data_IF_159156426919
#
_entry.id   IF_159156426919
#
_cell.length_a   1.000
_cell.length_b   1.000
_cell.length_c   1.000
_cell.angle_alpha   90.00
_cell.angle_beta   90.00
_cell.angle_gamma   90.00
#
_symmetry.space_group_name_H-M   'P 1'
#
loop_
_entity.id
_entity.type
_entity.pdbx_description
1 polymer ?
#
# COMPACT_ATOMS: atom_id res chain seq x y z
N UNK A 1 29.16 8.54 8.96
CA UNK A 1 28.45 7.11 8.48
C UNK A 1 29.35 7.10 6.84
N UNK A 2 29.34 5.72 7.13
CA UNK A 2 29.68 5.38 5.76
C UNK A 2 29.06 5.11 4.31
N UNK A 3 29.29 5.61 3.36
CA UNK A 3 28.10 5.79 2.01
C UNK A 3 28.36 4.72 1.73
N UNK A 4 26.98 3.38 1.29
CA UNK A 4 26.65 2.56 1.38
C UNK A 4 26.76 2.79 -0.67
N UNK A 5 27.13 1.65 -1.07
CA UNK A 5 27.90 1.95 -2.53
C UNK A 5 26.21 1.17 -2.83
N UNK A 6 25.82 1.10 -4.32
CA UNK A 6 24.78 0.95 -5.13
C UNK A 6 24.81 -0.63 -5.21
N UNK A 7 25.68 -1.18 -5.21
CA UNK A 7 26.10 -2.50 -5.51
C UNK A 7 25.58 -3.41 -4.03
N UNK A 8 25.71 -3.09 -3.19
CA UNK A 8 25.46 -3.22 -1.87
C UNK A 8 24.52 -3.33 -1.17
N UNK A 9 24.14 -1.94 -1.47
CA UNK A 9 22.16 -1.66 -1.10
C UNK A 9 21.74 -2.58 -2.30
N UNK A 10 21.61 -3.21 -3.35
CA UNK A 10 21.09 -4.13 -3.82
C UNK A 10 21.08 -5.48 -4.09
N UNK A 11 22.64 -5.73 -2.90
CA UNK A 11 22.70 -7.18 -3.07
C UNK A 11 21.48 -7.48 -1.40
N UNK A 12 21.55 -6.05 -0.88
CA UNK A 12 20.51 -6.32 0.72
C UNK A 12 19.34 -6.26 0.40
N UNK A 13 18.88 -5.56 -0.95
CA UNK A 13 17.41 -5.36 -0.99
C UNK A 13 16.98 -6.89 -1.56
N UNK A 14 17.54 -7.24 -2.46
CA UNK A 14 17.77 -8.52 -3.40
C UNK A 14 17.89 -9.97 -2.44
N UNK A 15 18.25 -10.00 -1.04
CA UNK A 15 18.55 -10.93 -0.26
C UNK A 15 17.27 -10.69 0.50
N UNK A 16 17.35 -9.96 0.88
CA UNK A 16 16.00 -9.94 1.47
C UNK A 16 14.17 -9.69 1.39
N UNK A 17 14.17 -9.77 -0.58
CA UNK A 17 12.63 -9.83 -0.94
C UNK A 17 13.09 -10.77 -1.54
N UNK A 18 13.70 -11.40 -1.49
CA UNK A 18 13.55 -12.93 -2.09
C UNK A 18 13.30 -14.23 -1.45
N UNK A 19 13.68 -13.96 0.19
CA UNK A 19 13.60 -14.33 1.39
C UNK A 19 11.73 -14.38 1.51
N UNK A 20 10.97 -13.47 1.00
CA UNK A 20 9.85 -12.85 1.57
C UNK A 20 9.15 -12.73 0.51
N UNK A 21 9.29 -12.26 -0.84
CA UNK A 21 8.08 -12.33 -1.99
C UNK A 21 8.19 -13.74 -3.10
N UNK A 22 8.94 -14.14 -3.34
CA UNK A 22 9.19 -14.60 -4.55
C UNK A 22 9.11 -14.39 -5.96
N UNK A 23 10.11 -14.67 -6.60
CA UNK A 23 11.01 -14.14 -7.62
C UNK A 23 10.01 -12.75 -8.59
N UNK A 24 8.80 -13.10 -8.67
CA UNK A 24 8.29 -11.85 -9.02
C UNK A 24 8.44 -10.74 -8.90
N UNK A 25 7.94 -10.47 -7.26
CA UNK A 25 7.90 -9.47 -6.87
C UNK A 25 9.11 -8.90 -6.06
N UNK A 26 9.93 -9.40 -6.24
CA UNK A 26 11.59 -9.04 -5.85
C UNK A 26 11.87 -7.96 -6.68
N UNK A 27 11.72 -8.08 -7.98
CA UNK A 27 11.99 -6.43 -8.82
C UNK A 27 11.24 -5.19 -8.57
N UNK A 28 9.72 -5.70 -8.87
CA UNK A 28 9.00 -4.44 -8.32
C UNK A 28 9.40 -3.83 -6.94
N UNK A 29 9.51 -4.91 -5.40
CA UNK A 29 9.89 -3.97 -4.22
C UNK A 29 11.37 -3.38 -4.21
N UNK A 30 12.12 -4.07 -4.84
CA UNK A 30 13.38 -3.10 -5.07
C UNK A 30 13.65 -2.10 -5.93
N UNK A 31 12.77 -2.02 -6.59
CA UNK A 31 12.46 -0.65 -7.20
C UNK A 31 11.34 0.17 -6.63
N UNK A 32 10.34 -0.12 -5.97
CA UNK A 32 10.12 0.84 -4.70
C UNK A 32 10.92 1.66 -3.34
N UNK A 33 11.57 0.32 -3.46
CA UNK A 33 12.75 0.61 -1.79
C UNK A 33 13.09 2.22 -2.67
N UNK A 34 14.22 2.00 -3.78
CA UNK A 34 15.18 2.27 -4.20
C UNK A 34 14.45 4.17 -4.52
N UNK A 35 13.22 4.20 -5.01
CA UNK A 35 12.25 5.05 -5.02
C UNK A 35 12.04 5.99 -3.56
N UNK A 36 11.79 5.17 -2.90
CA UNK A 36 11.63 5.41 -0.98
C UNK A 36 13.03 6.26 -0.64
N UNK A 37 14.23 5.04 -1.16
CA UNK A 37 15.34 5.81 -0.51
C UNK A 37 15.63 7.60 -1.50
N UNK A 38 15.68 7.50 -2.62
CA UNK A 38 15.68 8.83 -3.41
C UNK A 38 14.74 9.73 -2.49
N UNK A 39 13.60 9.59 -2.14
CA UNK A 39 12.39 10.46 -1.67
C UNK A 39 13.32 10.83 -0.16
N UNK A 40 13.54 9.55 0.26
CA UNK A 40 14.02 9.70 1.91
C UNK A 40 15.11 9.38 2.20
N UNK A 41 15.92 10.23 2.12
CA UNK A 41 17.76 9.28 1.94
C UNK A 41 18.09 9.15 3.08
N UNK A 42 18.09 10.07 4.28
CA UNK A 42 18.23 10.28 5.64
C UNK A 42 17.19 8.91 6.63
N UNK A 43 16.49 8.09 5.73
CA UNK A 43 16.02 7.18 6.17
C UNK A 43 16.43 5.89 5.44
N UNK A 44 17.23 5.88 4.61
CA UNK A 44 17.85 4.72 3.90
C UNK A 44 18.08 3.54 4.53
N UNK A 45 18.38 3.09 6.00
CA UNK A 45 18.63 1.98 6.38
C UNK A 45 17.39 1.37 6.95
N UNK A 46 16.55 2.47 7.49
CA UNK A 46 14.92 1.73 7.79
C UNK A 46 14.55 1.38 7.10
N UNK A 47 14.40 2.09 6.03
CA UNK A 47 13.74 1.62 4.22
C UNK A 47 14.47 -0.17 4.15
N UNK A 48 15.45 -0.16 3.68
CA UNK A 48 16.34 -1.27 3.77
C UNK A 48 15.58 -2.57 4.69
N UNK A 49 15.76 -2.01 5.63
CA UNK A 49 15.16 -3.18 6.59
C UNK A 49 13.86 -3.21 6.72
N UNK A 50 12.92 -2.50 6.07
CA UNK A 50 11.40 -2.40 6.01
C UNK A 50 11.20 -3.44 4.70
N UNK A 51 11.98 -3.92 3.79
CA UNK A 51 11.68 -5.00 2.83
C UNK A 51 11.12 -5.84 3.28
N UNK A 52 11.36 -6.93 4.51
CA UNK A 52 10.45 -7.95 5.40
C UNK A 52 8.86 -7.40 5.59
N UNK A 53 8.81 -6.15 5.32
CA UNK A 53 6.93 -5.98 5.05
C UNK A 53 6.59 -6.16 4.14
N UNK A 54 7.13 -5.97 3.29
CA UNK A 54 6.15 -5.80 1.72
C UNK A 54 5.28 -6.87 1.20
N UNK A 55 5.79 -8.05 2.23
CA UNK A 55 4.71 -9.22 1.96
C UNK A 55 3.46 -9.11 1.04
N UNK A 56 2.47 -9.79 -0.30
CA UNK A 56 1.53 -9.89 -0.79
C UNK A 56 0.93 -10.20 0.56
N UNK A 57 -0.31 -9.51 0.71
CA UNK A 57 -1.61 -9.84 1.65
C UNK A 57 -2.79 -10.58 1.08
N UNK A 58 -2.55 -10.34 -0.01
CA UNK A 58 -3.94 -10.57 -1.13
C UNK A 58 -3.29 -11.21 -2.46
N UNK A 59 -4.16 -12.37 -3.19
CA UNK A 59 -4.14 -12.93 -4.06
C UNK A 59 -3.79 -11.90 -5.21
N UNK A 60 -4.32 -11.02 -5.53
CA UNK A 60 -4.53 -9.85 -6.78
C UNK A 60 -3.18 -9.38 -6.80
N UNK A 61 -2.48 -9.35 -5.13
CA UNK A 61 -1.18 -8.53 -5.06
C UNK A 61 -0.04 -9.45 -5.71
N UNK A 62 -0.29 -10.66 -5.57
CA UNK A 62 0.97 -12.12 -6.18
C UNK A 62 0.34 -11.90 -7.82
N UNK A 63 -0.63 -12.40 -7.79
CA UNK A 63 -1.19 -12.70 -9.16
C UNK A 63 -1.90 -11.63 -9.98
N UNK A 64 -2.07 -10.74 -9.14
CA UNK A 64 -2.50 -9.68 -10.63
C UNK A 64 -2.02 -8.69 -10.79
N UNK A 65 -2.22 -7.26 -10.85
CA UNK A 65 -1.95 -6.18 -11.39
C UNK A 65 -0.68 -5.59 -10.59
N UNK A 66 0.68 -5.81 -11.29
CA UNK A 66 1.27 -5.34 -10.57
C UNK A 66 1.39 -3.57 -9.84
N UNK A 67 0.28 -2.97 -10.48
CA UNK A 67 -0.05 -1.14 -9.46
C UNK A 67 -0.61 -2.12 -8.49
N UNK A 68 -1.24 -2.82 -8.21
CA UNK A 68 -1.92 -3.14 -7.07
C UNK A 68 -0.57 -3.37 -5.95
N UNK A 69 0.03 -3.90 -6.02
CA UNK A 69 1.22 -4.50 -5.64
C UNK A 69 2.02 -3.14 -4.95
N UNK A 70 2.27 -2.23 -5.78
CA UNK A 70 3.16 -1.23 -5.56
C UNK A 70 2.64 -0.11 -4.70
N UNK A 71 1.47 0.27 -5.16
CA UNK A 71 0.79 0.95 -4.28
C UNK A 71 0.92 0.44 -2.83
N UNK A 72 0.18 -0.76 -2.63
CA UNK A 72 0.50 -1.77 -1.20
C UNK A 72 2.01 -1.23 -0.35
N UNK A 73 3.31 -1.15 -1.15
CA UNK A 73 4.39 -1.32 -0.67
C UNK A 73 4.56 -0.02 -0.61
N UNK A 74 4.42 1.05 -1.72
CA UNK A 74 4.78 2.32 -1.38
C UNK A 74 3.82 2.99 -0.38
N UNK A 75 3.21 2.79 0.27
CA UNK A 75 2.59 3.22 1.24
C UNK A 75 3.41 2.79 2.63
N UNK A 76 3.44 1.56 2.96
CA UNK A 76 4.39 0.83 4.02
C UNK A 76 5.48 1.68 4.25
N UNK A 77 6.45 1.95 3.03
CA UNK A 77 7.61 2.35 2.69
C UNK A 77 7.53 4.07 3.46
N UNK A 78 6.25 4.64 2.71
CA UNK A 78 5.98 6.11 3.42
C UNK A 78 5.91 6.25 5.04
N UNK A 79 4.97 5.54 5.79
CA UNK A 79 4.52 5.04 6.91
C UNK A 79 6.19 4.94 7.49
N UNK A 80 6.82 3.92 7.28
CA UNK A 80 8.25 3.62 8.01
C UNK A 80 9.22 4.50 7.76
N UNK A 81 9.31 5.81 6.26
CA UNK A 81 9.85 6.92 6.34
C UNK A 81 9.14 7.61 7.74
N UNK A 82 7.49 8.02 7.54
CA UNK A 82 7.64 8.98 8.44
C UNK A 82 6.91 7.83 10.23
N UNK A 83 7.59 7.36 10.56
CA UNK A 83 7.87 6.37 11.41
C UNK A 83 6.38 6.22 12.08
N UNK A 84 5.78 5.73 11.20
CA UNK A 84 4.22 5.72 11.42
C UNK A 84 4.24 4.27 11.64
N UNK A 85 3.02 3.56 12.21
CA UNK A 85 2.51 2.10 12.10
C UNK A 85 2.11 1.62 11.09
N UNK A 86 3.00 0.91 10.81
CA UNK A 86 2.80 -0.30 9.68
C UNK A 86 1.64 -1.25 9.65
N UNK A 87 1.27 -1.24 10.79
CA UNK A 87 -0.13 -2.81 11.14
C UNK A 87 -1.42 -2.72 10.23
N UNK A 88 -1.66 -1.51 10.50
CA UNK A 88 -3.31 -0.92 9.78
C UNK A 88 -3.23 -1.17 8.21
N UNK A 89 -4.47 -2.23 7.95
CA UNK A 89 -4.30 -2.22 6.48
C UNK A 89 -3.84 -0.90 5.73
N UNK A 90 -3.26 -1.10 4.28
CA UNK A 90 -2.87 -0.21 3.53
C UNK A 90 -4.08 -0.02 2.58
N UNK A 91 -4.38 1.45 2.27
CA UNK A 91 -5.52 1.68 1.11
C UNK A 91 -5.56 0.63 0.00
N UNK A 92 -4.42 -0.10 -0.81
CA UNK A 92 -4.68 -1.28 -2.01
C UNK A 92 -5.55 -2.37 -1.05
N UNK A 93 -4.83 -2.40 0.09
CA UNK A 93 -5.55 -3.50 0.91
C UNK A 93 -7.02 -3.47 1.40
N UNK A 94 -7.64 -2.05 1.25
CA UNK A 94 -9.29 -1.84 1.62
C UNK A 94 -9.60 -1.94 0.66
N UNK A 95 -9.02 -1.60 -0.71
CA UNK A 95 -9.78 -1.52 -2.08
C UNK A 95 -9.88 -3.51 -2.21
N UNK A 96 -9.47 -4.02 -2.00
CA UNK A 96 -9.00 -5.49 -2.49
C UNK A 96 -10.25 -5.97 -1.55
N UNK A 97 -10.30 -5.63 -0.24
CA UNK A 97 -11.58 -6.54 0.59
C UNK A 97 -12.84 -5.48 0.24
N UNK A 98 -12.78 -4.34 -0.03
CA UNK A 98 -13.84 -3.66 -0.79
C UNK A 98 -14.33 -4.54 -2.31
N UNK A 99 -13.51 -4.64 -3.57
CA UNK A 99 -13.88 -5.27 -4.16
C UNK A 99 -14.27 -6.96 -4.23
N UNK A 100 -13.69 -7.66 -3.32
CA UNK A 100 -14.31 -9.26 -2.92
C UNK A 100 -16.00 -8.90 -2.42
N UNK A 101 -16.25 -7.71 -1.64
CA UNK A 101 -17.45 -7.53 -0.80
C UNK A 101 -18.85 -7.27 -1.65
N UNK A 102 -17.94 -6.06 -2.52
CA UNK A 102 -18.99 -6.02 -3.48
C UNK A 102 -19.26 -6.82 -4.59
N UNK A 103 -18.85 -8.25 -4.31
CA UNK A 103 -19.36 -9.23 -5.17
C UNK A 103 -20.78 -10.01 -4.41
N UNK A 104 -20.72 -9.84 -2.80
CA UNK A 104 -21.00 -10.30 -2.14
C UNK A 104 -22.48 -9.90 -1.87
N UNK A 105 -22.48 -8.12 -1.54
CA UNK A 105 -23.70 -7.19 -1.72
C UNK A 105 -23.18 -5.87 -2.71
N UNK A 106 -24.51 -5.48 -2.83
CA UNK A 106 -24.49 -4.23 -2.65
C UNK A 106 -24.01 -3.20 -2.21
N UNK A 107 -22.75 -1.96 -2.10
CA UNK A 107 -22.47 -1.28 -1.56
C UNK A 107 -23.58 -0.30 -1.10
N UNK A 108 -23.13 0.09 0.28
CA UNK A 108 -24.08 1.73 1.08
C UNK A 108 -23.16 2.68 0.33
N UNK A 109 -23.45 3.73 0.40
CA UNK A 109 -23.13 4.81 -0.21
C UNK A 109 -21.61 5.09 0.14
N UNK A 110 -21.71 5.25 1.80
CA UNK A 110 -20.35 5.20 2.26
C UNK A 110 -19.88 4.29 2.35
N UNK A 111 -19.99 2.94 1.76
CA UNK A 111 -19.03 1.83 1.16
C UNK A 111 -18.45 1.96 -0.01
N UNK A 112 -19.14 3.03 -1.02
CA UNK A 112 -18.38 2.91 -2.11
C UNK A 112 -17.42 4.60 -2.08
N UNK A 113 -17.82 4.94 -1.18
CA UNK A 113 -17.02 6.11 -0.74
C UNK A 113 -15.63 5.79 -0.58
N UNK A 114 -15.40 4.80 0.46
CA UNK A 114 -14.79 4.59 1.26
C UNK A 114 -13.28 4.00 -0.24
N UNK A 115 -14.45 3.00 -0.92
CA UNK A 115 -13.34 2.46 -2.23
C UNK A 115 -12.82 3.38 -3.10
N UNK A 116 -13.34 4.32 -3.01
CA UNK A 116 -13.01 6.27 -3.98
C UNK A 116 -11.92 6.31 -3.63
N UNK A 117 -12.12 6.81 -2.18
CA UNK A 117 -10.91 7.48 -1.11
C UNK A 117 -9.53 6.06 -1.33
N UNK A 118 -9.97 5.18 -0.91
CA UNK A 118 -8.83 4.33 -1.20
C UNK A 118 -8.32 3.81 -2.00
N UNK A 119 -8.88 3.75 -3.26
CA UNK A 119 -8.23 4.17 -4.54
C UNK A 119 -7.75 5.33 -5.06
N UNK A 120 -7.96 6.03 -4.72
CA UNK A 120 -7.17 7.34 -5.22
C UNK A 120 -5.96 7.22 -4.33
N UNK A 121 -5.68 7.08 -3.01
CA UNK A 121 -4.93 6.99 -3.04
C UNK A 121 -3.84 6.18 -2.80
N UNK A 122 -4.03 4.84 -2.97
CA UNK A 122 -3.21 3.64 -3.48
C UNK A 122 -2.63 4.23 -4.57
N UNK A 123 -3.34 4.05 -5.58
CA UNK A 123 -3.29 4.27 -7.32
C UNK A 123 -3.27 5.49 -7.81
N UNK A 124 -2.42 6.64 -7.13
CA UNK A 124 -3.14 8.17 -7.97
C UNK A 124 -2.90 7.97 -9.51
N UNK A 125 -2.37 7.26 -9.95
CA UNK A 125 -1.70 7.29 -11.43
C UNK A 125 -2.87 6.18 -12.50
N UNK A 126 -4.02 5.43 -11.73
CA UNK A 126 -5.47 4.95 -12.12
C UNK A 126 -6.19 5.37 -11.79
N UNK A 127 -6.66 6.67 -12.44
CA UNK A 127 -7.73 7.05 -12.37
C UNK A 127 -8.74 6.61 -13.27
N UNK A 128 -9.99 6.18 -12.16
CA UNK A 128 -10.98 5.19 -13.22
C UNK A 128 -12.44 6.00 -13.44
N UNK A 129 -12.28 7.23 -12.49
CA UNK A 129 -13.20 8.52 -12.26
C UNK A 129 -13.06 9.49 -13.18
N UNK A 130 -13.32 10.05 -14.37
CA UNK A 130 -12.85 11.01 -15.22
C UNK A 130 -13.08 12.42 -14.74
N UNK A 131 -13.27 12.81 -13.76
CA UNK A 131 -13.34 13.84 -13.35
C UNK A 131 -13.23 14.12 -11.41
N UNK A 132 -13.30 13.26 -10.94
CA UNK A 132 -13.41 13.01 -9.51
C UNK A 132 -14.64 13.79 -8.63
N UNK A 133 -15.44 14.19 -9.38
CA UNK A 133 -16.61 14.68 -8.82
C UNK A 133 -17.29 13.85 -8.27
N UNK A 134 -17.31 12.50 -8.56
CA UNK A 134 -18.24 11.46 -7.98
C UNK A 134 -17.52 10.91 -6.65
N UNK A 135 -16.16 11.21 -6.30
CA UNK A 135 -15.79 11.14 -5.17
C UNK A 135 -16.01 12.16 -3.99
N UNK A 136 -16.25 13.56 -4.68
CA UNK A 136 -16.59 14.76 -3.46
C UNK A 136 -18.04 14.41 -3.43
N UNK A 137 -18.38 14.06 -4.36
CA UNK A 137 -20.20 13.75 -3.89
C UNK A 137 -20.43 12.87 -2.75
N UNK A 138 -19.62 11.75 -3.09
CA UNK A 138 -19.41 10.93 -1.54
C UNK A 138 -19.10 11.76 -0.14
N UNK A 139 -17.81 12.15 -0.27
CA UNK A 139 -17.60 12.50 0.60
C UNK A 139 -18.16 13.78 1.32
N UNK A 140 -18.86 14.60 0.76
CA UNK A 140 -19.90 15.56 0.97
C UNK A 140 -21.00 15.16 1.34
N UNK A 141 -21.63 13.97 1.43
CA UNK A 141 -22.69 13.29 2.10
C UNK A 141 -22.36 12.32 2.94
N UNK A 142 -21.04 11.71 3.37
CA UNK A 142 -21.13 10.60 3.95
C UNK A 142 -19.06 10.60 4.50
N UNK A 143 -18.82 11.71 4.52
CA UNK A 143 -17.68 12.08 5.07
C UNK A 143 -17.08 10.83 6.71
N UNK A 144 -17.85 11.17 7.56
CA UNK A 144 -18.08 10.89 8.73
C UNK A 144 -18.17 9.59 8.98
N UNK A 145 -18.72 8.83 8.34
CA UNK A 145 -19.43 7.66 8.14
C UNK A 145 -18.05 6.73 7.22
N UNK A 146 -18.21 7.38 6.37
CA UNK A 146 -16.51 6.82 5.40
C UNK A 146 -15.27 7.09 6.67
N UNK A 147 -15.02 7.61 7.14
CA UNK A 147 -13.84 7.53 8.23
C UNK A 147 -14.17 6.44 8.95
N UNK A 148 -15.48 6.28 9.84
CA UNK A 148 -15.59 5.10 10.81
C UNK A 148 -15.32 3.80 9.89
N UNK A 149 -15.97 3.79 8.67
CA UNK A 149 -15.49 2.87 8.13
C UNK A 149 -13.95 2.39 7.58
N UNK A 150 -13.00 3.68 7.25
CA UNK A 150 -11.59 3.75 6.96
C UNK A 150 -11.34 2.78 8.12
N UNK A 151 -11.43 3.44 9.79
CA UNK A 151 -10.58 3.40 10.43
C UNK A 151 -10.84 1.55 11.11
N UNK A 152 -12.70 1.52 10.71
CA UNK A 152 -12.81 -0.02 11.39
C UNK A 152 -11.48 -1.00 10.47
N UNK A 153 -11.65 -1.14 8.78
CA UNK A 153 -11.52 -1.76 7.92
C UNK A 153 -10.36 -2.02 8.10
N UNK A 154 -9.50 -0.85 8.34
CA UNK A 154 -7.94 -1.15 8.30
C UNK A 154 -7.59 -1.44 9.52
N UNK A 155 -8.40 -1.48 10.74
CA UNK A 155 -8.32 -2.09 11.95
C UNK A 155 -8.11 -3.82 11.88
N UNK A 156 -9.51 -3.92 11.67
CA UNK A 156 -9.68 -5.28 11.08
C UNK A 156 -9.27 -6.43 10.34
N UNK A 157 -8.38 -5.96 9.22
CA UNK A 157 -7.60 -6.62 8.04
C UNK A 157 -5.95 -6.17 8.57
N UNK A 158 -5.43 -5.31 9.56
CA UNK A 158 -4.17 -5.67 10.11
C UNK A 158 -3.13 -6.46 10.35
N UNK A 159 -2.32 -6.26 9.66
CA UNK A 159 -1.36 -7.57 9.22
C UNK A 159 -0.02 -7.28 11.01
N UNK A 160 -0.92 -7.91 11.64
CA UNK A 160 -0.15 -8.35 13.25
C UNK A 160 1.52 -8.16 13.68
N UNK A 161 1.83 -9.04 12.27
CA UNK A 161 3.49 -9.18 12.00
C UNK A 161 4.11 -7.70 11.37
N UNK A 162 3.56 -6.93 11.03
CA UNK A 162 4.16 -5.58 10.36
C UNK A 162 4.99 -4.63 11.54
N UNK A 163 5.88 -5.09 12.56
CA UNK A 163 6.68 -4.70 13.57
C UNK A 163 8.18 -4.30 12.85
#
# INVERSE_FOLDING_TARGET
>A
MATMTTSELDRRILFAGLMVLGPGHVGLAQAEVRAAIERHPDKAEALVNATRLLKPTHERMRDGAEFVYRGHVRELLERVAAGEDTRPGTAAEVVLVCSDTSKLAPFTTAAAGLQGRMWELAFPDQQIWADGERQKHYEGLKSSEIDSLERTTRDKIAQRWRT
#
